data_IF_973355627249
#
_entry.id   IF_973355627249
#
_cell.length_a   1.000
_cell.length_b   1.000
_cell.length_c   1.000
_cell.angle_alpha   90.00
_cell.angle_beta   90.00
_cell.angle_gamma   90.00
#
_symmetry.space_group_name_H-M   'P 1'
#
loop_
_entity.id
_entity.type
_entity.pdbx_description
1 polymer ?
#
# COMPACT_ATOMS: atom_id res chain seq x y z
N UNK A 1 -16.51 11.10 2.65
CA UNK A 1 -17.34 10.90 2.12
C UNK A 1 -16.38 9.99 0.76
N UNK A 2 -15.06 10.28 0.25
CA UNK A 2 -15.05 9.15 -0.01
C UNK A 2 -14.76 7.67 0.26
N UNK A 3 -14.03 7.61 1.70
CA UNK A 3 -13.69 6.60 2.58
C UNK A 3 -15.50 5.59 2.54
N UNK A 4 -16.84 6.27 2.62
CA UNK A 4 -17.83 5.86 3.22
C UNK A 4 -18.25 5.31 1.54
N UNK A 5 -17.92 5.83 0.16
CA UNK A 5 -18.22 4.99 -0.71
C UNK A 5 -17.41 4.06 -1.50
N UNK A 6 -16.48 3.99 -0.66
CA UNK A 6 -14.82 2.96 -0.71
C UNK A 6 -15.12 1.65 -0.22
N UNK A 7 -16.25 1.68 1.00
CA UNK A 7 -16.59 1.03 1.76
C UNK A 7 -18.28 0.24 0.86
N UNK A 8 -18.56 1.14 0.39
CA UNK A 8 -19.79 0.46 -0.20
C UNK A 8 -19.27 0.02 -1.36
N UNK A 9 -18.61 0.39 -2.24
CA UNK A 9 -18.02 -0.80 -3.03
C UNK A 9 -17.19 -1.69 -2.63
N UNK A 10 -16.38 -1.72 -1.87
CA UNK A 10 -16.00 -3.00 -0.91
C UNK A 10 -17.10 -3.83 -0.48
N UNK A 11 -18.07 -3.50 0.14
CA UNK A 11 -18.99 -4.47 0.76
C UNK A 11 -19.96 -5.25 -0.75
N UNK A 12 -19.99 -4.79 -1.53
CA UNK A 12 -20.82 -5.30 -3.05
C UNK A 12 -19.95 -5.87 -3.51
N UNK A 13 -18.47 -5.56 -3.85
CA UNK A 13 -17.73 -6.10 -5.16
C UNK A 13 -17.22 -7.31 -3.92
N UNK A 14 -16.98 -7.16 -2.85
CA UNK A 14 -16.20 -8.54 -2.31
C UNK A 14 -16.48 -9.21 -2.28
N UNK A 15 -17.98 -9.72 -2.08
CA UNK A 15 -18.53 -11.40 -2.44
C UNK A 15 -18.05 -11.63 -3.79
N UNK A 16 -18.58 -10.57 -4.51
CA UNK A 16 -18.08 -11.23 -6.10
C UNK A 16 -16.79 -11.70 -6.50
N UNK A 17 -15.89 -10.71 -6.09
CA UNK A 17 -14.62 -10.86 -6.58
C UNK A 17 -14.44 -12.04 -5.49
N UNK A 18 -14.58 -12.43 -4.50
CA UNK A 18 -14.43 -13.62 -3.25
C UNK A 18 -14.61 -15.17 -4.71
N UNK A 19 -16.12 -15.02 -4.98
CA UNK A 19 -16.53 -16.31 -5.37
C UNK A 19 -16.05 -16.03 -7.20
N UNK A 20 -15.31 -15.47 -7.69
CA UNK A 20 -14.36 -15.58 -8.60
C UNK A 20 -12.78 -16.17 -8.22
N UNK A 21 -12.42 -15.71 -7.10
CA UNK A 21 -10.93 -16.14 -6.95
C UNK A 21 -11.02 -17.59 -6.05
N UNK A 22 -12.36 -18.10 -5.84
CA UNK A 22 -12.26 -19.55 -5.79
C UNK A 22 -11.69 -20.61 -6.68
N UNK A 23 -12.33 -20.15 -8.01
CA UNK A 23 -11.56 -20.70 -9.22
C UNK A 23 -10.21 -20.66 -9.55
N UNK A 24 -9.80 -19.70 -8.68
CA UNK A 24 -8.34 -19.27 -9.23
C UNK A 24 -7.31 -20.77 -8.78
N UNK A 25 -6.56 -21.27 -9.50
CA UNK A 25 -5.64 -22.17 -9.36
C UNK A 25 -4.04 -21.27 -9.05
N UNK A 26 -3.00 -22.31 -8.49
CA UNK A 26 -1.98 -21.51 -8.27
C UNK A 26 -1.47 -20.71 -9.63
N UNK A 27 -1.77 -21.28 -10.79
CA UNK A 27 -1.57 -20.29 -12.09
C UNK A 27 -1.61 -19.11 -11.94
N UNK A 28 -2.61 -18.70 -11.85
CA UNK A 28 -3.63 -17.26 -11.73
C UNK A 28 -3.19 -16.52 -10.40
N UNK A 29 -2.92 -16.89 -9.67
CA UNK A 29 -2.61 -16.71 -7.87
C UNK A 29 -0.63 -16.29 -8.59
N UNK A 30 0.19 -16.96 -8.72
CA UNK A 30 1.41 -16.37 -9.63
C UNK A 30 1.31 -15.19 -10.01
N UNK A 31 0.23 -15.67 -11.47
CA UNK A 31 0.25 -14.32 -12.35
C UNK A 31 -0.31 -12.84 -11.61
N UNK A 32 -1.10 -13.44 -10.75
CA UNK A 32 -1.59 -11.40 -10.00
C UNK A 32 -0.39 -11.47 -9.28
N UNK A 33 0.52 -12.40 -8.36
CA UNK A 33 1.54 -11.85 -7.77
C UNK A 33 2.75 -11.03 -8.86
N UNK A 34 2.96 -12.05 -9.43
CA UNK A 34 3.66 -11.26 -10.70
C UNK A 34 3.05 -10.09 -11.66
N UNK A 35 1.87 -9.51 -11.73
CA UNK A 35 1.43 -8.41 -11.85
C UNK A 35 1.75 -7.16 -11.16
N UNK A 36 1.25 -7.26 -9.49
CA UNK A 36 1.60 -6.33 -8.44
C UNK A 36 3.12 -6.64 -8.78
N UNK A 37 3.78 -7.13 -8.66
CA UNK A 37 5.48 -6.74 -8.36
C UNK A 37 6.23 -6.11 -9.27
N UNK A 38 5.06 -6.40 -11.05
CA UNK A 38 5.64 -5.62 -12.04
C UNK A 38 5.48 -4.15 -11.87
N UNK A 39 4.12 -3.49 -11.60
CA UNK A 39 3.50 -2.54 -11.10
C UNK A 39 4.46 -1.57 -10.06
N UNK A 40 4.61 -2.01 -8.93
CA UNK A 40 5.44 -1.39 -8.32
C UNK A 40 7.03 -1.36 -8.40
N UNK A 41 7.65 -2.29 -9.54
CA UNK A 41 8.75 -2.21 -10.07
C UNK A 41 8.39 -0.65 -11.37
N UNK A 42 7.57 -0.68 -11.99
CA UNK A 42 7.23 0.41 -12.39
C UNK A 42 6.87 1.65 -11.85
N UNK A 43 6.25 1.94 -10.55
CA UNK A 43 5.80 2.64 -10.40
C UNK A 43 7.57 3.73 -9.42
N UNK A 44 8.73 2.91 -9.14
CA UNK A 44 10.06 2.96 -8.42
C UNK A 44 10.90 3.81 -9.10
N UNK A 45 10.78 3.94 -10.16
CA UNK A 45 11.82 4.55 -10.80
C UNK A 45 11.83 5.91 -11.85
N UNK A 46 12.29 6.79 -11.63
CA UNK A 46 12.67 8.18 -12.48
C UNK A 46 13.25 7.14 -13.78
N UNK A 47 13.97 6.29 -13.56
CA UNK A 47 15.11 5.61 -14.32
C UNK A 47 14.94 4.00 -14.46
N UNK A 48 14.43 3.62 -15.42
CA UNK A 48 14.20 2.06 -15.81
C UNK A 48 15.57 1.19 -14.73
N UNK A 49 16.76 1.46 -14.86
CA UNK A 49 17.65 0.42 -14.18
C UNK A 49 18.13 1.14 -12.66
N UNK A 50 17.69 2.09 -12.24
CA UNK A 50 17.22 2.25 -10.39
C UNK A 50 15.85 1.39 -10.57
N UNK A 51 14.85 1.33 -11.28
CA UNK A 51 13.61 0.45 -10.56
C UNK A 51 13.97 -1.10 -10.71
N UNK A 52 14.77 -1.55 -11.79
CA UNK A 52 15.09 -3.33 -11.92
C UNK A 52 16.06 -3.09 -10.72
N UNK A 53 17.27 -2.49 -10.25
CA UNK A 53 18.14 -2.72 -9.44
C UNK A 53 17.12 -2.52 -8.12
N UNK A 54 16.46 -1.97 -7.66
CA UNK A 54 15.45 -1.65 -6.48
C UNK A 54 14.61 -3.10 -6.54
N UNK A 55 14.03 -3.48 -7.60
CA UNK A 55 13.05 -4.93 -7.88
C UNK A 55 13.83 -5.99 -7.35
N UNK A 56 14.98 -5.80 -7.98
CA UNK A 56 16.05 -7.52 -8.14
C UNK A 56 16.20 -7.28 -6.49
N UNK A 57 16.82 -6.46 -5.89
CA UNK A 57 17.12 -6.13 -4.52
C UNK A 57 16.12 -6.73 -3.68
N UNK A 58 14.76 -6.16 -3.75
CA UNK A 58 13.76 -6.24 -2.81
C UNK A 58 13.49 -7.75 -3.07
N UNK A 59 12.87 -8.57 -4.26
CA UNK A 59 13.12 -9.73 -4.10
C UNK A 59 14.11 -10.51 -3.63
N UNK A 60 15.54 -10.24 -3.74
CA UNK A 60 16.85 -11.23 -3.28
C UNK A 60 16.50 -10.71 -1.18
N UNK A 61 15.64 -9.63 -0.78
CA UNK A 61 15.74 -9.74 0.37
C UNK A 61 14.13 -10.39 1.10
N UNK A 62 13.11 -10.41 -0.30
CA UNK A 62 12.41 -11.50 0.17
C UNK A 62 12.32 -12.91 0.19
N UNK A 63 13.31 -13.25 -0.44
CA UNK A 63 14.06 -14.72 -0.38
C UNK A 63 14.46 -15.22 0.86
N UNK A 64 14.61 -14.36 1.57
CA UNK A 64 15.40 -14.47 3.26
C UNK A 64 14.35 -15.67 3.73
N UNK A 65 14.74 -16.40 4.51
CA UNK A 65 13.84 -17.57 4.89
C UNK A 65 13.69 -18.99 4.84
N UNK A 66 12.52 -19.34 5.37
CA UNK A 66 12.17 -20.94 4.61
C UNK A 66 11.94 -20.80 3.39
N UNK A 67 12.25 -22.54 2.60
CA UNK A 67 11.99 -22.13 1.40
C UNK A 67 10.35 -22.90 1.34
N UNK A 68 9.22 -22.18 0.87
CA UNK A 68 7.81 -22.06 1.09
C UNK A 68 7.34 -23.86 0.65
N UNK A 69 8.20 -24.74 -0.11
CA UNK A 69 8.11 -25.97 -0.28
C UNK A 69 8.78 -26.88 0.16
N UNK A 70 10.06 -26.65 0.45
CA UNK A 70 11.34 -27.60 0.60
C UNK A 70 11.07 -27.12 2.05
N UNK A 71 11.42 -26.21 2.79
CA UNK A 71 11.14 -26.17 4.22
C UNK A 71 13.13 -25.87 4.47
N UNK A 72 13.84 -25.53 3.75
CA UNK A 72 14.82 -25.56 3.94
C UNK A 72 15.70 -24.05 4.06
N UNK A 73 16.50 -23.49 4.91
CA UNK A 73 16.62 -21.75 5.17
C UNK A 73 17.33 -21.55 4.40
N UNK A 74 16.84 -20.46 3.77
CA UNK A 74 17.83 -19.55 2.84
C UNK A 74 18.36 -18.37 3.22
N UNK A 75 19.70 -17.83 2.86
CA UNK A 75 20.34 -16.65 3.43
C UNK A 75 20.08 -16.27 5.01
N UNK A 76 20.01 -17.11 5.92
CA UNK A 76 19.57 -16.69 7.13
C UNK A 76 20.82 -16.96 7.98
N UNK A 77 21.67 -16.81 7.45
CA UNK A 77 23.26 -16.83 7.91
C UNK A 77 23.24 -17.60 9.24
N UNK A 78 22.60 -18.74 9.46
CA UNK A 78 22.34 -19.47 10.74
C UNK A 78 21.99 -19.22 11.91
N UNK A 79 21.16 -17.70 11.34
CA UNK A 79 19.89 -17.35 13.02
C UNK A 79 19.13 -18.29 12.45
N UNK A 80 17.95 -18.59 13.67
CA UNK A 80 16.80 -19.35 13.34
C UNK A 80 16.20 -18.20 13.71
N UNK A 81 15.99 -17.08 14.02
CA UNK A 81 15.04 -16.06 13.98
C UNK A 81 15.05 -15.40 12.27
N UNK A 82 16.17 -16.01 11.45
CA UNK A 82 15.47 -15.48 10.23
C UNK A 82 14.88 -16.54 9.35
N UNK A 83 14.81 -17.89 10.05
CA UNK A 83 13.94 -18.89 8.99
C UNK A 83 12.36 -18.26 8.81
N UNK A 84 11.68 -17.72 9.50
CA UNK A 84 10.93 -16.57 9.34
C UNK A 84 11.08 -15.31 9.87
N UNK A 85 11.21 -14.76 8.12
CA UNK A 85 11.26 -12.95 8.40
C UNK A 85 10.40 -12.28 8.85
N UNK A 86 10.65 -11.57 9.88
CA UNK A 86 9.24 -11.28 10.88
C UNK A 86 9.30 -9.68 10.31
N UNK A 87 7.70 -10.20 9.86
CA UNK A 87 7.11 -9.07 8.47
C UNK A 87 6.84 -7.86 9.40
N UNK A 88 6.43 -7.86 10.69
CA UNK A 88 5.74 -6.51 11.23
C UNK A 88 7.18 -5.80 11.29
N UNK A 89 8.11 -6.00 12.31
CA UNK A 89 9.31 -6.01 12.91
C UNK A 89 10.25 -4.78 11.15
N UNK A 90 10.10 -5.48 10.38
CA UNK A 90 10.46 -4.75 9.13
C UNK A 90 9.59 -3.82 8.15
N UNK A 91 7.95 -4.09 8.81
CA UNK A 91 7.81 -3.08 8.47
C UNK A 91 7.87 -1.94 9.35
N UNK A 92 7.99 -2.15 10.71
CA UNK A 92 7.82 -0.70 11.69
C UNK A 92 9.31 -0.26 11.35
N UNK A 93 10.17 -0.68 10.96
CA UNK A 93 11.47 -0.09 10.77
C UNK A 93 11.49 0.45 9.34
N UNK A 94 11.00 0.30 8.16
CA UNK A 94 10.92 0.61 7.05
C UNK A 94 9.50 2.03 6.95
N UNK A 95 9.49 2.36 8.13
CA UNK A 95 8.01 3.37 7.88
C UNK A 95 8.46 4.11 8.99
N UNK A 96 8.19 3.47 10.13
CA UNK A 96 8.20 4.55 11.52
C UNK A 96 9.55 5.13 11.60
N UNK A 97 10.41 3.70 12.22
CA UNK A 97 12.12 3.57 12.43
C UNK A 97 12.75 4.91 10.97
N UNK A 98 12.39 5.00 10.03
CA UNK A 98 13.06 5.48 9.01
C UNK A 98 12.86 6.63 8.91
N UNK A 99 11.07 7.30 9.23
CA UNK A 99 10.43 8.76 9.20
C UNK A 99 11.28 9.36 10.69
N UNK A 100 11.59 8.51 11.51
CA UNK A 100 12.15 9.27 13.00
C UNK A 100 13.07 9.29 12.70
N UNK A 101 14.32 8.69 11.77
CA UNK A 101 15.97 9.27 11.49
C UNK A 101 15.75 10.03 10.56
N UNK A 102 14.65 10.08 9.42
CA UNK A 102 14.63 11.13 9.04
C UNK A 102 14.56 12.52 9.34
N UNK A 103 13.50 12.20 10.57
CA UNK A 103 13.15 13.71 11.16
C UNK A 103 14.10 14.42 11.65
N UNK A 104 14.81 13.42 12.45
CA UNK A 104 16.28 13.99 12.76
C UNK A 104 17.10 14.94 12.14
N UNK A 105 17.91 13.95 11.22
CA UNK A 105 18.58 14.57 10.27
C UNK A 105 17.83 16.44 9.68
N UNK A 106 16.70 15.74 8.91
CA UNK A 106 15.63 17.22 9.00
C UNK A 106 15.63 18.18 9.88
N UNK A 107 16.17 17.98 11.11
CA UNK A 107 16.03 19.32 12.18
C UNK A 107 15.75 19.88 11.86
N UNK A 108 13.80 19.73 12.40
CA UNK A 108 12.76 20.82 11.60
C UNK A 108 12.71 21.76 13.31
N UNK A 109 13.53 22.89 12.60
CA UNK A 109 12.95 23.94 13.22
C UNK A 109 11.73 24.04 13.17
N UNK A 110 10.75 23.93 13.62
CA UNK A 110 9.42 24.31 14.03
C UNK A 110 9.61 25.59 13.71
N UNK A 111 8.83 25.18 11.79
CA UNK A 111 8.29 26.82 11.33
C UNK A 111 7.43 27.85 12.32
N UNK A 112 8.15 28.73 13.24
CA UNK A 112 6.95 29.42 14.22
C UNK A 112 7.11 30.51 13.03
N UNK A 113 5.60 30.40 13.28
CA UNK A 113 4.92 31.42 12.04
C UNK A 113 3.69 31.02 11.25
N UNK A 114 3.65 29.47 10.78
CA UNK A 114 2.52 29.01 10.49
C UNK A 114 1.36 29.41 11.09
N UNK A 115 0.82 30.66 11.21
CA UNK A 115 -0.56 31.05 11.70
C UNK A 115 -1.58 30.18 11.27
N UNK A 116 -2.03 28.90 11.46
CA UNK A 116 -3.26 28.33 10.88
C UNK A 116 -4.44 29.30 11.58
N UNK A 117 -4.81 30.17 10.18
CA UNK A 117 -5.94 30.96 10.69
C UNK A 117 -7.02 29.63 10.82
N UNK A 118 -7.49 28.96 11.32
CA UNK A 118 -8.53 27.89 11.52
C UNK A 118 -10.05 28.80 10.93
N UNK A 119 -10.55 28.95 9.90
CA UNK A 119 -11.09 29.06 9.67
C UNK A 119 -12.88 28.45 9.72
N UNK A 120 -13.90 28.77 9.06
CA UNK A 120 -15.19 27.97 9.25
C UNK A 120 -14.98 26.62 9.04
N UNK A 121 -14.89 25.72 10.52
CA UNK A 121 -15.37 24.37 10.39
C UNK A 121 -16.28 23.66 9.49
N UNK A 122 -17.27 24.53 8.63
CA UNK A 122 -18.39 23.71 8.08
C UNK A 122 -18.51 24.67 6.65
N UNK A 123 -18.16 23.76 5.47
CA UNK A 123 -18.41 24.60 4.64
C UNK A 123 -19.93 25.04 4.23
N UNK A 124 -19.72 26.15 3.55
CA UNK A 124 -21.45 26.12 2.85
C UNK A 124 -22.05 25.03 2.41
N UNK A 125 -23.17 24.71 2.49
CA UNK A 125 -24.22 23.14 1.67
C UNK A 125 -24.03 23.90 0.07
N UNK A 126 -24.12 25.23 -0.49
CA UNK A 126 -23.66 25.21 -1.69
C UNK A 126 -22.59 25.23 -2.46
N UNK A 127 -21.51 25.03 -1.23
CA UNK A 127 -19.84 24.81 -2.15
C UNK A 127 -19.75 23.29 -2.00
N UNK A 128 -21.02 22.31 -1.38
CA UNK A 128 -20.68 21.24 -1.42
C UNK A 128 -21.13 20.38 -2.15
N UNK A 129 -22.31 21.13 -2.50
CA UNK A 129 -23.19 20.56 -3.96
C UNK A 129 -22.54 20.96 -5.05
N UNK A 130 -21.84 21.98 -5.57
CA UNK A 130 -21.02 22.28 -6.41
C UNK A 130 -19.68 21.48 -6.49
N UNK A 131 -19.21 20.71 -5.50
CA UNK A 131 -17.93 19.63 -5.55
C UNK A 131 -18.39 18.31 -5.41
N UNK A 132 -19.76 18.19 -5.02
CA UNK A 132 -19.79 16.59 -4.79
C UNK A 132 -19.80 15.36 -5.99
N UNK A 133 -19.50 16.30 -7.41
CA UNK A 133 -19.97 15.87 -8.44
C UNK A 133 -18.12 15.32 -8.51
N UNK A 134 -17.24 16.31 -8.56
CA UNK A 134 -15.90 16.34 -8.40
C UNK A 134 -15.68 15.16 -7.46
N UNK A 135 -16.32 14.63 -5.75
CA UNK A 135 -15.80 13.80 -4.96
C UNK A 135 -16.36 12.83 -5.32
N UNK A 136 -17.64 12.21 -6.16
CA UNK A 136 -17.84 11.12 -6.66
C UNK A 136 -17.03 10.29 -7.38
N UNK A 137 -16.75 11.24 -8.65
CA UNK A 137 -15.36 11.37 -9.43
C UNK A 137 -14.00 10.61 -8.98
N UNK A 138 -13.86 11.36 -8.09
CA UNK A 138 -12.04 11.28 -7.78
C UNK A 138 -12.69 9.95 -6.72
N UNK A 139 -13.56 9.89 -5.95
CA UNK A 139 -13.61 8.63 -5.33
C UNK A 139 -13.56 7.28 -5.51
N UNK A 140 -14.19 7.50 -7.36
CA UNK A 140 -14.35 5.83 -7.83
C UNK A 140 -13.41 5.61 -8.51
N UNK A 141 -12.02 6.78 -9.31
CA UNK A 141 -10.83 7.21 -9.06
C UNK A 141 -10.52 5.99 -8.65
N UNK A 142 -10.63 6.99 -6.73
CA UNK A 142 -9.49 6.25 -5.91
C UNK A 142 -9.65 4.55 -5.42
N UNK A 143 -11.11 4.61 -5.73
CA UNK A 143 -11.45 2.79 -5.25
C UNK A 143 -10.95 2.28 -6.53
N UNK A 144 -10.80 2.29 -7.82
CA UNK A 144 -10.17 1.72 -9.24
C UNK A 144 -8.52 1.82 -8.68
N UNK A 145 -8.07 3.00 -8.61
CA UNK A 145 -6.39 3.05 -8.05
C UNK A 145 -6.12 1.93 -6.84
N UNK A 146 -7.10 2.00 -5.72
CA UNK A 146 -7.05 1.01 -4.92
C UNK A 146 -6.69 -0.12 -5.20
N UNK A 147 -7.56 -1.17 -5.85
CA UNK A 147 -7.69 -2.18 -6.41
C UNK A 147 -6.06 -2.39 -6.77
N UNK A 148 -5.31 -1.81 -7.81
CA UNK A 148 -4.32 -2.00 -8.66
C UNK A 148 -3.51 -2.15 -7.15
N UNK A 149 -2.55 -3.43 -6.71
CA UNK A 149 -1.19 -3.44 -6.29
C UNK A 149 -0.67 -2.61 -5.95
N UNK A 150 0.32 -2.17 -4.79
CA UNK A 150 1.09 -0.94 -4.84
C UNK A 150 0.90 0.66 -5.13
N UNK A 151 -0.18 0.54 -5.70
CA UNK A 151 -0.53 2.02 -6.08
C UNK A 151 -0.55 3.26 -5.08
N UNK A 152 -1.53 2.97 -3.81
CA UNK A 152 -1.62 3.49 -3.02
C UNK A 152 -2.43 4.65 -2.73
N UNK A 153 -2.53 5.85 -1.70
CA UNK A 153 -3.24 6.60 -1.97
C UNK A 153 -2.75 7.77 -2.58
N UNK A 154 -1.33 8.04 -2.24
CA UNK A 154 -0.81 9.04 -2.98
C UNK A 154 -0.89 9.43 -4.17
N UNK A 155 -0.66 8.09 -5.02
CA UNK A 155 -0.78 7.71 -6.26
C UNK A 155 -2.57 8.25 -6.74
N UNK A 156 -3.47 7.70 -5.75
CA UNK A 156 -5.02 7.79 -6.04
C UNK A 156 -5.42 9.94 -6.01
N UNK A 157 -4.48 10.54 -5.23
CA UNK A 157 -4.75 11.71 -4.86
C UNK A 157 -4.02 12.26 -6.12
N UNK A 158 -2.86 11.82 -6.48
CA UNK A 158 -1.97 12.98 -7.63
C UNK A 158 -3.10 12.58 -8.57
N UNK A 159 -3.24 11.22 -8.93
CA UNK A 159 -4.14 11.13 -10.36
C UNK A 159 -5.61 11.83 -10.18
N UNK A 160 -6.21 11.76 -9.45
CA UNK A 160 -7.40 12.30 -8.95
C UNK A 160 -7.64 13.79 -8.97
N UNK A 161 -5.95 14.84 -8.57
CA UNK A 161 -5.54 15.99 -8.97
C UNK A 161 -5.64 16.36 -10.44
N UNK A 162 -4.74 15.72 -11.28
CA UNK A 162 -4.56 15.58 -12.35
C UNK A 162 -5.94 15.68 -12.93
N UNK A 163 -6.74 14.83 -12.97
CA UNK A 163 -8.22 14.66 -13.48
C UNK A 163 -9.01 15.81 -13.33
N UNK A 164 -8.86 16.09 -12.22
CA UNK A 164 -9.84 16.97 -11.42
C UNK A 164 -9.28 18.15 -12.61
N UNK A 165 -7.98 18.44 -12.32
CA UNK A 165 -7.72 19.81 -13.53
C UNK A 165 -8.28 19.75 -14.94
N UNK A 166 -7.31 18.53 -15.38
CA UNK A 166 -8.09 18.39 -16.83
C UNK A 166 -9.27 18.80 -17.58
N UNK A 167 -10.40 18.20 -16.33
CA UNK A 167 -11.94 18.53 -16.79
C UNK A 167 -11.90 20.24 -15.93
N UNK A 168 -11.28 21.03 -15.28
CA UNK A 168 -11.97 22.11 -14.52
C UNK A 168 -11.96 23.13 -15.40
N UNK A 169 -12.82 23.86 -15.16
CA UNK A 169 -12.78 25.00 -16.33
C UNK A 169 -12.02 26.78 -15.96
N UNK A 170 -10.95 26.36 -14.87
CA UNK A 170 -10.46 26.75 -14.17
C UNK A 170 -9.00 26.29 -14.11
N UNK A 171 -8.44 25.91 -14.67
CA UNK A 171 -7.02 25.28 -14.40
C UNK A 171 -5.80 25.76 -13.93
N UNK A 172 -6.22 27.17 -13.98
CA UNK A 172 -5.05 28.49 -13.58
C UNK A 172 -5.15 28.43 -12.15
N UNK A 173 -6.26 28.30 -11.53
CA UNK A 173 -6.25 28.30 -10.36
C UNK A 173 -5.78 27.16 -9.29
N UNK A 174 -5.04 25.89 -9.58
CA UNK A 174 -4.87 24.84 -9.50
C UNK A 174 -3.40 24.95 -8.81
N UNK A 175 -2.90 24.24 -7.66
CA UNK A 175 -1.94 24.75 -6.85
C UNK A 175 -2.06 26.69 -5.90
N UNK A 176 -3.42 27.52 -5.90
CA UNK A 176 -3.67 28.32 -5.45
C UNK A 176 -4.39 28.22 -4.29
N UNK A 177 -4.96 27.01 -3.92
CA UNK A 177 -6.33 26.59 -2.48
C UNK A 177 -7.17 26.48 -3.41
N UNK A 178 -7.43 26.14 -4.82
CA UNK A 178 -8.95 26.06 -5.11
C UNK A 178 -9.54 24.90 -4.77
N UNK A 179 -10.47 24.63 -3.59
CA UNK A 179 -11.54 23.98 -3.14
C UNK A 179 -11.71 22.46 -4.16
N UNK A 180 -12.11 22.93 -5.33
CA UNK A 180 -12.15 21.56 -6.52
C UNK A 180 -10.83 20.79 -6.03
N UNK A 181 -9.64 21.06 -6.22
CA UNK A 181 -8.25 20.64 -6.07
C UNK A 181 -7.97 19.46 -4.63
N UNK A 182 -8.16 20.28 -3.75
CA UNK A 182 -8.37 19.98 -2.20
C UNK A 182 -9.15 18.78 -2.16
N UNK A 183 -10.39 18.59 -2.39
CA UNK A 183 -11.44 17.63 -2.50
C UNK A 183 -10.95 16.58 -3.56
N UNK A 184 -10.97 16.85 -4.26
CA UNK A 184 -10.34 15.89 -5.60
C UNK A 184 -9.24 15.04 -4.86
N UNK A 185 -8.15 15.47 -4.35
CA UNK A 185 -6.93 14.53 -3.71
C UNK A 185 -7.56 14.07 -2.08
N UNK A 186 -8.58 14.37 -1.29
CA UNK A 186 -8.49 14.02 -0.30
C UNK A 186 -10.15 12.83 -0.54
N UNK A 187 -11.06 13.28 -1.46
CA UNK A 187 -11.76 12.24 -2.23
C UNK A 187 -11.34 10.67 -2.98
N UNK A 188 -10.06 10.92 -3.78
CA UNK A 188 -9.43 10.69 -4.38
C UNK A 188 -8.46 9.10 -3.21
N UNK A 189 -7.47 9.53 -1.96
CA UNK A 189 -6.75 9.20 -1.26
C UNK A 189 -7.96 8.29 -0.29
N UNK A 190 -8.63 8.59 0.35
CA UNK A 190 -10.12 8.08 1.11
C UNK A 190 -10.51 6.70 0.24
N UNK A 191 -11.20 7.33 -0.88
CA UNK A 191 -11.23 6.37 -1.92
C UNK A 191 -10.62 5.46 -2.55
N UNK A 192 -9.45 5.51 -1.93
CA UNK A 192 -8.47 4.06 -2.20
C UNK A 192 -8.54 3.22 -0.92
N UNK A 193 -8.74 3.85 0.11
CA UNK A 193 -9.02 3.09 1.33
C UNK A 193 -10.22 1.55 1.20
N UNK A 194 -11.21 1.52 0.37
CA UNK A 194 -11.58 0.18 0.22
C UNK A 194 -11.30 -0.34 -1.06
N UNK A 195 -10.90 0.33 -1.61
CA UNK A 195 -10.16 -0.09 -3.06
C UNK A 195 -9.43 -1.05 -2.50
N UNK A 196 -8.29 -0.84 -2.03
CA UNK A 196 -7.15 -1.55 -1.19
C UNK A 196 -7.41 -2.67 -0.36
N UNK A 197 -8.56 -2.52 0.19
CA UNK A 197 -8.55 -3.49 1.22
C UNK A 197 -9.45 -4.96 0.26
N UNK A 198 -10.61 -4.07 -0.98
CA UNK A 198 -10.74 -5.51 -1.69
C UNK A 198 -9.84 -6.30 -2.13
N UNK A 199 -8.80 -6.42 -2.67
CA UNK A 199 -7.71 -7.59 -3.18
C UNK A 199 -7.46 -7.93 -2.04
N UNK A 200 -7.05 -7.39 -0.70
CA UNK A 200 -6.95 -7.89 0.30
C UNK A 200 -7.41 -8.81 0.89
N UNK A 201 -8.37 -8.10 0.96
CA UNK A 201 -9.58 -9.42 2.10
C UNK A 201 -9.61 -10.59 0.82
N UNK A 202 -10.09 -10.53 -0.31
CA UNK A 202 -10.75 -11.13 -1.57
C UNK A 202 -9.74 -12.22 -2.04
N UNK A 203 -8.27 -11.53 -2.08
CA UNK A 203 -7.18 -12.55 -2.71
C UNK A 203 -5.90 -12.81 -1.89
N UNK A 204 -6.05 -12.15 -0.88
CA UNK A 204 -4.82 -11.90 0.54
C UNK A 204 -3.73 -11.21 -0.21
N UNK A 205 -4.32 -9.87 -1.15
CA UNK A 205 -3.03 -9.43 -2.14
C UNK A 205 -3.58 -7.66 -1.52
N UNK A 206 -2.29 -7.25 -0.93
CA UNK A 206 -2.53 -5.67 -0.33
C UNK A 206 -2.02 -4.85 -1.53
N UNK A 207 -3.57 -3.94 -1.80
CA UNK A 207 -3.11 -2.68 -2.34
C UNK A 207 -2.12 -1.93 -2.21
N UNK A 208 -2.42 -1.74 -0.62
CA UNK A 208 -0.80 -0.71 -0.46
C UNK A 208 0.07 -0.70 0.80
N UNK A 209 0.52 0.06 1.22
CA UNK A 209 1.86 -0.59 2.34
C UNK A 209 0.65 -0.78 3.63
N UNK A 210 -0.10 -0.07 3.38
CA UNK A 210 -1.53 0.50 4.88
C UNK A 210 -2.07 -0.77 4.98
N UNK A 211 -2.62 -1.35 3.73
CA UNK A 211 -2.97 -3.03 3.81
C UNK A 211 -2.71 -3.92 4.12
N UNK A 212 -1.15 -3.96 3.43
CA UNK A 212 -0.31 -4.75 4.21
C UNK A 212 0.15 -4.75 5.69
N UNK A 213 -0.05 -3.76 6.42
CA UNK A 213 -0.20 -4.09 7.36
C UNK A 213 -0.93 -4.64 8.00
N UNK A 214 -1.93 -4.30 7.38
CA UNK A 214 -3.42 -5.14 8.29
C UNK A 214 -3.39 -6.19 7.56
N UNK A 215 -2.79 -6.91 6.87
CA UNK A 215 -2.44 -8.25 6.37
C UNK A 215 -1.72 -9.02 7.34
N UNK A 216 -1.19 -8.71 7.84
CA UNK A 216 0.07 -8.50 8.85
C UNK A 216 -0.48 -8.84 9.87
N UNK A 217 -1.06 -8.24 10.32
CA UNK A 217 -1.93 -8.08 11.54
C UNK A 217 -2.93 -8.67 11.92
N UNK A 218 -4.30 -9.26 10.98
CA UNK A 218 -4.76 -10.88 10.56
C UNK A 218 -4.20 -11.70 10.59
N UNK A 219 -2.82 -12.07 10.34
CA UNK A 219 -2.42 -12.99 10.00
C UNK A 219 -1.70 -13.45 11.11
N UNK A 220 -1.21 -12.35 12.28
CA UNK A 220 -1.27 -12.86 13.28
C UNK A 220 -2.26 -12.95 14.74
N UNK A 221 -3.75 -12.19 14.00
CA UNK A 221 -4.75 -13.34 14.66
C UNK A 221 -5.21 -14.47 14.38
N UNK A 222 -4.50 -15.34 13.72
CA UNK A 222 -4.93 -16.56 13.25
C UNK A 222 -6.44 -16.60 12.04
N UNK A 223 -6.13 -15.30 11.42
CA UNK A 223 -7.14 -14.76 10.13
C UNK A 223 -6.26 -14.89 8.79
N UNK A 224 -6.66 -15.75 7.84
CA UNK A 224 -5.83 -15.69 6.43
C UNK A 224 -6.39 -14.91 5.53
N UNK A 225 -6.39 -13.65 5.44
CA UNK A 225 -6.95 -12.85 3.59
C UNK A 225 -7.19 -13.96 2.59
N UNK A 226 -8.10 -13.91 2.34
CA UNK A 226 -8.28 -14.72 0.77
C UNK A 226 -9.65 -15.04 0.77
N UNK A 227 -9.96 -15.79 -0.69
CA UNK A 227 -11.45 -16.29 -0.42
C UNK A 227 -12.04 -16.89 0.28
N UNK A 228 -11.20 -17.60 1.42
CA UNK A 228 -12.36 -18.74 2.39
C UNK A 228 -12.53 -18.08 3.25
N UNK A 229 -11.33 -16.67 3.78
CA UNK A 229 -12.05 -15.76 4.69
C UNK A 229 -13.49 -15.07 4.46
N UNK A 230 -14.03 -15.33 3.86
CA UNK A 230 -15.77 -14.89 3.27
C UNK A 230 -16.19 -16.13 4.10
N UNK A 231 -16.18 -17.40 3.81
CA UNK A 231 -16.56 -18.85 4.20
C UNK A 231 -16.61 -19.26 5.44
N UNK A 232 -15.30 -18.60 6.02
CA UNK A 232 -15.32 -19.63 7.44
C UNK A 232 -15.24 -18.41 8.26
N UNK A 233 -15.19 -16.88 7.86
CA UNK A 233 -15.11 -15.57 8.59
C UNK A 233 -15.69 -14.73 8.23
N UNK A 234 -17.00 -15.10 7.56
CA UNK A 234 -17.84 -14.32 7.39
C UNK A 234 -18.42 -13.10 8.12
N UNK A 235 -18.95 -13.45 9.64
CA UNK A 235 -19.15 -12.57 10.44
C UNK A 235 -18.49 -11.27 10.43
N UNK A 236 -16.69 -11.88 10.67
CA UNK A 236 -16.31 -10.96 10.99
C UNK A 236 -15.88 -9.80 9.79
N UNK A 237 -15.69 -10.75 8.54
CA UNK A 237 -15.48 -9.53 7.24
C UNK A 237 -16.93 -8.51 7.31
N UNK A 238 -17.86 -9.00 7.50
CA UNK A 238 -19.00 -7.85 7.35
C UNK A 238 -19.37 -7.14 8.91
N UNK A 239 -18.84 -7.73 9.85
CA UNK A 239 -18.30 -6.76 10.79
C UNK A 239 -17.57 -5.49 10.69
N UNK A 240 -16.36 -5.62 10.17
CA UNK A 240 -15.34 -5.01 9.45
C UNK A 240 -15.76 -4.03 8.75
N UNK A 241 -16.74 -4.62 7.66
CA UNK A 241 -17.22 -3.74 7.38
C UNK A 241 -18.04 -2.17 7.63
N UNK A 242 -19.35 -3.07 8.33
CA UNK A 242 -19.66 -2.05 9.23
C UNK A 242 -18.90 -1.09 10.34
N UNK A 243 -18.01 -1.62 10.72
CA UNK A 243 -17.20 -0.78 11.65
C UNK A 243 -15.81 -0.03 10.65
N UNK A 244 -16.14 -0.38 10.19
CA UNK A 244 -15.71 0.72 8.51
C UNK A 244 -16.24 1.99 8.70
N UNK A 245 -17.50 1.55 8.24
CA UNK A 245 -18.61 2.92 8.16
C UNK A 245 -18.28 3.59 9.08
N UNK A 246 -18.51 2.95 11.20
CA UNK A 246 -18.54 3.77 11.94
C UNK A 246 -16.98 4.28 12.25
N UNK A 247 -16.13 3.61 11.90
CA UNK A 247 -15.07 4.44 12.03
C UNK A 247 -14.80 5.49 10.99
N UNK A 248 -15.33 6.13 9.91
CA UNK A 248 -15.24 6.75 9.08
C UNK A 248 -16.45 7.85 9.34
N UNK A 249 -17.38 7.80 10.42
CA UNK A 249 -18.13 8.72 11.20
C UNK A 249 -17.51 9.18 11.77
N UNK A 250 -17.05 8.32 13.17
CA UNK A 250 -15.79 8.82 13.97
C UNK A 250 -14.89 9.50 13.87
N UNK A 251 -14.06 8.88 12.86
CA UNK A 251 -13.08 10.19 12.16
C UNK A 251 -13.49 11.36 11.57
N UNK A 252 -14.77 11.61 11.33
CA UNK A 252 -15.42 12.57 10.97
C UNK A 252 -15.57 13.62 12.47
N UNK A 253 -16.48 13.02 13.33
CA UNK A 253 -16.69 13.45 14.73
C UNK A 253 -15.22 13.76 15.65
N UNK A 254 -14.78 12.93 15.58
CA UNK A 254 -13.69 12.99 16.33
C UNK A 254 -12.09 14.45 15.85
N UNK A 255 -12.51 13.82 14.26
CA UNK A 255 -11.23 15.41 13.28
C UNK A 255 -11.80 16.50 13.49
N UNK A 256 -13.26 16.91 13.52
CA UNK A 256 -13.68 18.07 13.74
C UNK A 256 -13.51 18.52 15.23
N UNK A 257 -13.70 17.70 16.22
CA UNK A 257 -13.58 18.40 17.78
C UNK A 257 -11.99 18.58 17.89
N UNK A 258 -10.85 17.45 17.19
CA UNK A 258 -9.55 17.46 17.62
C UNK A 258 -8.78 18.19 16.70
N UNK A 259 -9.86 19.67 15.89
CA UNK A 259 -9.26 20.10 14.90
C UNK A 259 -8.25 21.79 15.68
N UNK A 260 -8.81 21.66 17.26
CA UNK A 260 -7.89 22.85 17.91
C UNK A 260 -6.65 21.84 18.79
N UNK A 261 -7.07 20.99 18.86
CA UNK A 261 -6.10 20.22 19.61
C UNK A 261 -4.63 19.99 18.64
N UNK A 262 -5.12 19.26 17.59
CA UNK A 262 -4.06 18.97 16.38
C UNK A 262 -3.79 19.99 16.08
N UNK A 263 -3.53 21.60 16.09
CA UNK A 263 -3.06 22.71 15.81
C UNK A 263 -2.13 22.80 16.86
N UNK A 264 -2.17 22.07 17.94
CA UNK A 264 -1.12 21.94 19.05
C UNK A 264 -0.03 21.10 18.55
N UNK A 265 -0.73 19.75 18.60
CA UNK A 265 0.25 18.69 18.30
C UNK A 265 1.09 19.03 17.05
N UNK A 266 0.92 19.74 16.05
CA UNK A 266 1.94 19.95 15.00
C UNK A 266 3.06 21.17 15.60
N UNK A 267 2.80 21.44 17.15
CA UNK A 267 4.15 22.50 17.38
C UNK A 267 4.78 22.02 18.45
N UNK A 268 4.41 20.57 18.16
CA UNK A 268 5.80 20.07 19.50
C UNK A 268 6.80 19.40 18.55
N UNK A 269 7.98 19.53 19.38
CA UNK A 269 9.15 19.97 18.71
C UNK A 269 9.79 18.76 18.38
N UNK A 270 10.27 18.25 16.94
CA UNK A 270 10.62 17.05 16.76
C UNK A 270 11.61 16.34 17.02
N UNK A 271 12.22 16.94 18.23
CA UNK A 271 13.27 16.39 19.47
C UNK A 271 12.76 15.91 20.61
N UNK A 272 11.30 15.85 20.54
CA UNK A 272 10.50 14.82 21.59
C UNK A 272 9.74 14.12 20.88
N UNK A 273 8.58 14.03 20.00
CA UNK A 273 7.87 13.16 18.99
C UNK A 273 8.95 12.55 18.27
N UNK A 274 10.39 13.03 17.71
CA UNK A 274 10.84 11.49 17.91
C UNK A 274 11.22 10.04 18.37
N UNK A 275 11.75 10.65 19.77
CA UNK A 275 12.49 9.75 20.50
C UNK A 275 11.03 9.15 21.34
N UNK A 276 9.76 9.55 20.95
CA UNK A 276 8.96 9.10 21.48
C UNK A 276 8.21 8.09 20.46
N UNK A 277 7.85 8.45 19.45
CA UNK A 277 7.87 6.76 18.17
C UNK A 277 8.61 6.20 18.32
N UNK A 278 10.60 6.42 18.34
CA UNK A 278 11.42 5.27 18.55
C UNK A 278 11.36 4.49 19.94
N UNK A 279 10.89 4.71 21.02
CA UNK A 279 10.49 3.98 21.90
C UNK A 279 9.11 3.42 22.13
N UNK A 280 7.98 4.10 21.03
CA UNK A 280 7.30 3.19 20.54
C UNK A 280 6.94 1.95 20.13
N UNK A 281 8.49 2.20 18.92
CA UNK A 281 8.46 1.33 17.77
C UNK A 281 9.39 -0.35 18.46
N UNK A 282 10.25 0.56 19.15
CA UNK A 282 10.63 -0.95 20.00
C UNK A 282 10.01 -1.75 21.39
N UNK A 283 9.23 -0.73 21.62
CA UNK A 283 8.06 -1.30 22.89
C UNK A 283 7.35 -2.18 21.83
N UNK A 284 7.06 -1.92 20.96
CA UNK A 284 5.67 -2.19 19.85
C UNK A 284 6.44 -3.73 19.21
N UNK A 285 7.64 -3.97 18.90
CA UNK A 285 8.20 -4.53 18.50
C UNK A 285 8.45 -5.75 19.39
N UNK A 286 8.94 -5.29 20.62
CA UNK A 286 9.86 -6.24 21.45
C UNK A 286 7.56 -7.21 21.84
N UNK A 287 6.89 -6.45 21.87
CA UNK A 287 5.76 -7.28 22.85
C UNK A 287 5.23 -8.02 21.31
N UNK A 288 5.73 -8.24 20.18
CA UNK A 288 4.86 -9.27 19.55
C UNK A 288 5.22 -10.57 19.95
N UNK A 289 6.88 -10.92 20.04
CA UNK A 289 7.39 -11.81 20.15
C UNK A 289 8.14 -12.19 21.24
N UNK A 290 8.54 -11.19 22.15
CA UNK A 290 9.68 -10.94 23.16
C UNK A 290 10.61 -11.11 22.86
N UNK A 291 11.01 -10.48 21.66
CA UNK A 291 12.93 -11.21 21.32
C UNK A 291 13.58 -9.50 20.88
N UNK A 292 14.32 -9.71 21.45
CA UNK A 292 15.31 -8.58 21.24
C UNK A 292 16.12 -8.45 19.36
N UNK A 293 16.34 -9.55 19.08
CA UNK A 293 16.45 -9.80 17.72
C UNK A 293 15.35 -9.17 16.94
N UNK A 294 14.30 -9.23 17.16
CA UNK A 294 13.22 -8.77 16.21
C UNK A 294 13.47 -7.10 16.64
N UNK A 295 13.60 -6.62 17.79
CA UNK A 295 13.91 -5.21 18.04
C UNK A 295 15.33 -4.65 17.19
N UNK A 296 16.11 -5.35 17.27
CA UNK A 296 17.72 -5.11 16.26
C UNK A 296 17.24 -5.52 14.54
N UNK A 297 16.25 -6.22 13.78
CA UNK A 297 16.00 -6.37 12.45
C UNK A 297 14.95 -5.22 12.43
N UNK A 298 14.31 -4.35 13.47
CA UNK A 298 13.73 -3.21 13.03
C UNK A 298 14.51 -2.20 12.80
N UNK A 299 15.10 -2.20 13.51
CA UNK A 299 16.51 -0.86 13.84
C UNK A 299 17.30 -0.69 12.42
N UNK A 300 17.75 -2.41 12.04
CA UNK A 300 18.47 -2.12 10.39
C UNK A 300 17.57 -1.97 9.36
N UNK A 301 16.28 -2.31 9.47
CA UNK A 301 15.45 -1.97 8.32
C UNK A 301 15.00 -0.71 8.50
N UNK A 302 14.98 0.07 9.73
CA UNK A 302 14.53 1.55 9.61
C UNK A 302 15.69 2.20 9.14
N UNK A 303 17.13 2.31 9.39
CA UNK A 303 18.64 2.68 8.79
C UNK A 303 18.29 2.13 7.44
N UNK A 304 17.69 1.06 7.02
CA UNK A 304 18.06 1.10 5.11
C UNK A 304 16.55 1.78 4.68
N UNK A 305 15.31 1.73 5.15
CA UNK A 305 14.85 2.82 4.87
C UNK A 305 14.87 4.23 4.61
N UNK A 306 15.96 4.94 5.90
CA UNK A 306 16.03 5.97 5.75
C UNK A 306 16.97 6.57 4.44
N UNK A 307 18.43 5.35 4.26
CA UNK A 307 19.07 5.31 3.14
C UNK A 307 18.04 5.62 1.70
N UNK A 308 17.18 4.77 2.05
CA UNK A 308 16.65 4.52 0.68
C UNK A 308 15.13 5.56 0.55
N UNK A 309 14.62 6.09 1.60
CA UNK A 309 14.15 7.59 1.36
C UNK A 309 15.00 8.52 0.86
N UNK A 310 15.87 8.81 1.36
CA UNK A 310 17.33 9.89 0.61
C UNK A 310 17.48 9.56 -0.35
N UNK A 311 17.52 8.48 -0.74
CA UNK A 311 17.79 8.02 -2.26
C UNK A 311 16.49 8.29 -3.26
N UNK A 312 15.39 9.19 -2.84
CA UNK A 312 14.47 8.90 -3.42
C UNK A 312 12.95 7.54 -3.84
N UNK A 313 13.47 6.44 -3.09
CA UNK A 313 12.89 4.98 -3.13
C UNK A 313 11.88 5.15 -2.21
N UNK A 314 10.80 5.21 -2.35
CA UNK A 314 10.09 4.26 -1.52
C UNK A 314 9.73 3.35 -0.99
N UNK A 315 9.46 3.26 0.62
CA UNK A 315 9.14 1.87 1.45
C UNK A 315 8.55 1.23 0.88
N UNK A 316 7.07 1.68 0.69
CA UNK A 316 5.92 0.59 0.39
C UNK A 316 6.16 -0.66 -1.07
N UNK A 317 7.09 -0.27 -1.96
CA UNK A 317 7.60 -1.54 -2.67
C UNK A 317 8.11 -2.70 -2.05
N UNK A 318 9.09 -1.98 -0.88
CA UNK A 318 9.76 -3.30 -0.15
C UNK A 318 8.85 -4.24 0.91
N UNK A 319 7.62 -3.41 1.11
CA UNK A 319 7.05 -4.27 2.15
C UNK A 319 6.04 -5.11 0.91
N UNK A 320 5.51 -4.71 -0.13
CA UNK A 320 4.61 -5.42 -0.80
C UNK A 320 5.72 -6.38 -1.27
N UNK A 321 7.34 -6.35 -1.97
CA UNK A 321 7.60 -7.20 -2.55
C UNK A 321 8.13 -8.22 -1.68
N UNK A 322 8.08 -8.21 -0.24
CA UNK A 322 8.49 -8.95 0.93
C UNK A 322 6.97 -10.25 0.96
N UNK A 323 5.78 -9.36 0.68
CA UNK A 323 4.85 -10.35 1.18
C UNK A 323 4.51 -10.92 -0.48
N UNK A 324 4.62 -10.16 -1.61
CA UNK A 324 3.83 -10.77 -2.96
C UNK A 324 5.44 -11.78 -3.28
N UNK A 325 6.36 -11.79 -3.35
CA UNK A 325 7.49 -12.91 -3.81
C UNK A 325 7.36 -13.51 -3.46
N UNK A 326 7.28 -14.28 -2.28
CA UNK A 326 7.21 -15.92 -1.54
C UNK A 326 5.26 -16.02 -1.94
N UNK A 327 5.17 -15.08 -2.13
CA UNK A 327 3.41 -15.44 -3.04
C UNK A 327 3.50 -16.53 -4.46
N UNK A 328 4.24 -15.56 -5.46
CA UNK A 328 4.81 -15.81 -6.40
C UNK A 328 5.53 -16.85 -6.60
N UNK A 329 6.44 -17.11 -5.66
CA UNK A 329 7.45 -18.18 -5.70
C UNK A 329 6.84 -19.33 -5.41
N UNK A 330 6.10 -19.50 -4.28
CA UNK A 330 4.79 -20.57 -3.92
C UNK A 330 4.40 -21.37 -4.69
N UNK A 331 3.56 -19.94 -5.66
CA UNK A 331 2.34 -20.47 -6.66
C UNK A 331 3.13 -20.93 -7.95
N UNK A 332 4.12 -20.26 -8.00
CA UNK A 332 4.87 -20.85 -9.48
C UNK A 332 4.80 -22.34 -9.12
N UNK A 333 5.95 -22.69 -8.21
CA UNK A 333 6.43 -24.26 -7.63
C UNK A 333 5.27 -25.08 -7.56
N UNK A 334 4.05 -24.51 -7.08
CA UNK A 334 3.33 -25.05 -7.12
C UNK A 334 2.14 -26.00 -8.23
N UNK A 335 1.86 -24.41 -9.16
CA UNK A 335 1.64 -24.86 -10.50
C UNK A 335 2.13 -25.65 -11.62
N UNK A 336 3.83 -25.41 -11.35
CA UNK A 336 4.56 -26.50 -11.99
C UNK A 336 4.69 -27.80 -11.21
N UNK A 337 4.28 -27.98 -10.46
CA UNK A 337 4.04 -29.75 -9.40
C UNK A 337 3.31 -29.90 -10.22
N UNK A 338 1.97 -29.29 -9.90
CA UNK A 338 0.20 -29.71 -10.93
C UNK A 338 0.09 -29.98 -12.02
N UNK A 339 1.56 -29.39 -12.71
CA UNK A 339 1.56 -29.62 -14.06
C UNK A 339 2.45 -30.83 -14.68
N UNK A 340 3.04 -31.23 -13.92
CA UNK A 340 3.79 -32.42 -14.20
C UNK A 340 5.36 -31.90 -14.35
N UNK A 341 5.47 -30.83 -14.42
CA UNK A 341 7.11 -29.99 -14.79
C UNK A 341 6.65 -29.38 -16.12
N UNK A 342 5.51 -29.63 -16.47
CA UNK A 342 5.63 -28.67 -18.06
C UNK A 342 5.31 -27.30 -17.37
N UNK A 343 5.36 -26.17 -18.22
CA UNK A 343 4.93 -25.07 -18.23
C UNK A 343 3.97 -24.48 -18.96
N UNK A 344 3.20 -25.47 -18.96
CA UNK A 344 1.72 -25.43 -20.16
C UNK A 344 0.84 -24.38 -19.54
N UNK A 345 0.92 -23.77 -18.43
CA UNK A 345 -0.04 -23.29 -17.30
C UNK A 345 0.13 -21.93 -17.41
N UNK A 346 1.12 -21.85 -18.43
CA UNK A 346 1.85 -20.21 -18.77
C UNK A 346 0.93 -19.53 -19.67
N UNK A 347 0.08 -20.73 -20.52
CA UNK A 347 -0.51 -19.76 -21.75
C UNK A 347 -1.57 -20.79 -22.15
N UNK A 348 -1.66 -21.87 -21.58
CA UNK A 348 -3.04 -22.41 -21.68
C UNK A 348 -4.16 -21.99 -20.57
N UNK A 349 -4.06 -21.01 -19.84
CA UNK A 349 -4.92 -20.40 -18.77
C UNK A 349 -5.36 -19.19 -19.76
N UNK A 350 -6.55 -18.88 -19.48
CA UNK A 350 -6.45 -17.52 -20.33
C UNK A 350 -6.50 -16.27 -19.50
N UNK A 351 -6.75 -16.40 -18.48
CA UNK A 351 -6.55 -15.49 -16.94
C UNK A 351 -5.10 -14.97 -16.80
N UNK A 352 -4.25 -16.24 -16.21
CA UNK A 352 -2.38 -16.32 -16.40
C UNK A 352 -2.20 -15.77 -17.67
N UNK A 353 -2.65 -16.06 -19.12
CA UNK A 353 -1.75 -15.42 -19.81
C UNK A 353 -1.93 -13.79 -20.23
N UNK A 354 -3.51 -13.35 -19.72
CA UNK A 354 -4.17 -12.27 -19.64
C UNK A 354 -3.19 -11.26 -18.67
N UNK A 355 -2.84 -12.11 -17.42
CA UNK A 355 -2.26 -10.87 -16.13
C UNK A 355 -0.65 -10.96 -16.69
N UNK A 356 -0.20 -12.12 -16.97
CA UNK A 356 1.47 -11.93 -17.82
C UNK A 356 1.50 -11.58 -18.50
N UNK A 357 0.73 -11.10 -19.46
CA UNK A 357 0.83 -10.42 -20.59
C UNK A 357 0.94 -8.94 -20.21
N UNK A 358 0.10 -8.24 -19.40
CA UNK A 358 -0.47 -7.09 -18.40
C UNK A 358 1.22 -6.72 -18.03
N UNK A 359 1.97 -8.00 -17.34
CA UNK A 359 3.01 -7.25 -16.48
C UNK A 359 4.02 -7.19 -17.32
N UNK A 360 4.18 -8.02 -18.20
CA UNK A 360 5.16 -8.10 -19.60
C UNK A 360 4.99 -6.40 -20.00
N UNK A 361 3.77 -5.68 -20.64
CA UNK A 361 3.23 -4.79 -20.68
C UNK A 361 3.64 -3.76 -19.79
N UNK A 362 3.47 -3.85 -18.65
CA UNK A 362 3.88 -2.98 -17.64
C UNK A 362 5.35 -2.40 -17.24
N UNK A 363 6.32 -3.63 -17.34
CA UNK A 363 7.57 -3.94 -17.43
C UNK A 363 7.95 -3.13 -18.62
N UNK A 364 7.50 -3.65 -20.34
CA UNK A 364 8.13 -2.96 -21.15
C UNK A 364 7.94 -1.56 -21.45
N UNK A 365 6.70 -1.02 -21.12
CA UNK A 365 6.58 0.37 -21.46
C UNK A 365 7.40 1.20 -21.07
N UNK A 366 8.51 1.47 -19.71
CA UNK A 366 9.24 2.39 -19.75
C UNK A 366 10.51 2.16 -20.38
N UNK A 367 10.54 0.93 -21.28
CA UNK A 367 11.99 0.80 -22.29
C UNK A 367 11.01 1.03 -23.63
N UNK A 368 9.85 0.49 -23.82
CA UNK A 368 9.41 0.96 -25.38
C UNK A 368 9.02 3.20 -25.27
N UNK A 369 8.96 3.26 -23.89
CA UNK A 369 9.13 5.04 -24.25
C UNK A 369 10.37 5.58 -24.01
N UNK A 370 11.57 5.35 -23.59
CA UNK A 370 12.46 5.61 -23.91
C UNK A 370 13.37 5.47 -25.36
N UNK A 371 12.86 4.03 -25.77
CA UNK A 371 13.45 3.89 -27.03
C UNK A 371 12.69 5.28 -28.48
N UNK A 372 11.15 5.20 -28.20
CA UNK A 372 10.74 5.73 -29.04
C UNK A 372 10.62 6.96 -29.14
N UNK A 373 11.41 8.07 -27.35
CA UNK A 373 11.91 9.56 -27.25
C UNK A 373 13.35 9.49 -28.03
N UNK A 374 14.20 8.24 -27.89
CA UNK A 374 15.56 8.70 -28.71
C UNK A 374 15.10 8.22 -30.39
N UNK A 375 14.14 7.51 -30.78
CA UNK A 375 13.99 7.73 -32.08
C UNK A 375 13.37 8.82 -32.30
N UNK A 376 12.82 9.72 -31.94
CA UNK A 376 12.21 11.42 -32.15
C UNK A 376 13.56 12.28 -32.20
N UNK A 377 14.33 12.13 -31.46
CA UNK A 377 15.11 12.66 -31.18
C UNK A 377 16.70 12.66 -32.61
#
# INVERSE_FOLDING_TARGET
SGGTLSIIVLMFLSPVLASWALKFSASESFALATFGLSIIASISGESLIKGLIAGVGRLLIATIGLDPMGGFPRFTGGFVELMNVPFIPVMIGLFAASEAFRSMEQNQQIRQGAKVAIGSLLLPWQTLRRIALTILRSSGLGVFIGMIPGAGADIAAFVAYNETRRFSKTPENFGKGEIKAVASCEAGANGCTGGALLPMLTLGIPGDAVTAIMLGALTLQGMQPGPLMFTDHGDMVYTLFVGMIFCYFMLLVLGLLSLKVIGNVVKIPGNILTPMILALCVVGTYALNNSLFDVGIMLIAGVVGYFMQKGGYPASPVVLALIMGPMAESNFRRALSLSGGSLDFLYTRPITLALLTLAAFTLLTPIIRKIMRLRRQ
#
